data_IF_543378899258
#
_entry.id   IF_543378899258
#
_cell.length_a   1.000
_cell.length_b   1.000
_cell.length_c   1.000
_cell.angle_alpha   90.00
_cell.angle_beta   90.00
_cell.angle_gamma   90.00
#
_symmetry.space_group_name_H-M   'P 1'
#
loop_
_entity.id
_entity.type
_entity.pdbx_description
1 polymer ?
#
# COMPACT_ATOMS: atom_id res chain seq x y z
N UNK A 1 2.43 5.07 12.49
CA UNK A 1 1.85 3.71 11.84
C UNK A 1 2.74 2.55 11.66
N UNK A 2 2.31 1.72 11.73
CA UNK A 2 3.05 0.18 11.64
C UNK A 2 2.67 -0.48 9.90
N UNK A 3 3.37 -0.40 9.11
CA UNK A 3 3.40 -1.21 8.15
C UNK A 3 4.30 -1.80 7.26
N UNK A 4 3.79 -2.98 6.57
CA UNK A 4 5.07 -3.81 5.66
C UNK A 4 5.45 -3.29 4.48
N UNK A 5 6.88 -3.00 4.54
CA UNK A 5 7.01 -2.45 3.14
C UNK A 5 8.18 -3.25 2.14
N UNK A 6 8.09 -2.87 1.17
CA UNK A 6 8.65 -4.02 -0.10
C UNK A 6 9.79 -3.10 -0.16
N UNK A 7 10.48 -3.37 0.35
CA UNK A 7 12.27 -2.02 -0.01
C UNK A 7 12.51 -2.51 -1.41
N UNK A 8 12.50 -3.50 -1.48
CA UNK A 8 13.55 -3.91 -2.97
C UNK A 8 13.09 -5.07 -3.31
N UNK A 9 13.06 -5.14 -4.77
CA UNK A 9 12.63 -5.44 -5.81
C UNK A 9 13.67 -7.31 -5.65
N UNK A 10 14.87 -7.33 -5.71
CA UNK A 10 16.13 -8.02 -5.48
C UNK A 10 16.12 -8.57 -4.50
N UNK A 11 15.25 -8.44 -3.59
CA UNK A 11 15.79 -9.03 -2.16
C UNK A 11 13.88 -9.87 -2.05
N UNK A 12 14.11 -10.92 -1.59
CA UNK A 12 13.03 -11.89 -0.72
C UNK A 12 12.73 -11.14 0.33
N UNK A 13 11.81 -11.20 0.83
CA UNK A 13 10.75 -10.49 1.72
C UNK A 13 10.45 -9.23 2.33
N UNK A 14 9.80 -8.55 3.11
CA UNK A 14 9.11 -7.41 3.29
C UNK A 14 9.47 -6.73 5.10
N UNK A 15 9.52 -5.71 4.98
CA UNK A 15 10.35 -5.16 6.43
C UNK A 15 9.17 -4.45 6.83
N UNK A 16 8.98 -4.67 8.59
CA UNK A 16 8.06 -4.26 9.43
C UNK A 16 8.65 -2.99 9.90
N UNK A 17 8.09 -1.68 9.02
CA UNK A 17 8.13 -0.59 9.67
C UNK A 17 7.39 -0.08 10.82
N UNK A 18 7.84 0.61 11.88
CA UNK A 18 7.34 1.60 12.97
C UNK A 18 7.24 2.58 12.59
N UNK A 19 6.78 3.67 13.27
CA UNK A 19 6.90 5.37 13.70
C UNK A 19 6.05 5.91 11.92
N UNK A 20 6.05 4.82 10.69
CA UNK A 20 5.68 5.71 9.89
C UNK A 20 4.51 6.81 9.62
N UNK A 21 4.59 8.25 9.13
CA UNK A 21 3.48 9.30 9.28
C UNK A 21 2.54 8.26 8.50
N UNK A 22 1.24 9.00 8.88
CA UNK A 22 0.00 8.77 8.73
C UNK A 22 0.18 9.87 7.30
N UNK A 23 -0.61 9.19 6.20
CA UNK A 23 -0.71 9.67 4.87
C UNK A 23 -1.74 10.82 5.30
N UNK A 24 -0.86 12.21 4.34
CA UNK A 24 -2.20 13.18 4.18
C UNK A 24 -2.64 12.66 3.58
N UNK A 25 -4.50 13.72 3.70
CA UNK A 25 -5.63 13.26 2.88
C UNK A 25 -5.53 14.35 1.83
N UNK A 26 -5.61 14.01 0.69
CA UNK A 26 -5.75 15.22 -0.71
C UNK A 26 -7.42 15.55 -0.53
N UNK A 27 -7.58 16.35 -1.41
CA UNK A 27 -9.28 16.59 -1.65
C UNK A 27 -10.08 15.87 -2.06
N UNK A 28 -10.01 14.96 -3.07
CA UNK A 28 -10.88 13.83 -3.36
C UNK A 28 -10.74 12.73 -2.60
N UNK A 29 -9.60 12.77 -1.65
CA UNK A 29 -8.98 10.79 -0.88
C UNK A 29 -9.70 10.97 0.22
N UNK A 30 -9.76 9.91 0.71
CA UNK A 30 -10.02 9.18 2.13
C UNK A 30 -8.96 8.48 2.83
N UNK A 31 -8.67 9.01 3.86
CA UNK A 31 -8.17 8.13 5.07
C UNK A 31 -8.80 6.52 5.47
N UNK A 32 -8.46 5.48 5.03
CA UNK A 32 -8.74 4.63 6.01
C UNK A 32 -7.98 3.96 7.24
N UNK A 33 -8.66 3.74 8.26
CA UNK A 33 -7.31 2.83 9.41
C UNK A 33 -8.07 1.57 9.10
N UNK A 34 -7.41 0.64 8.51
CA UNK A 34 -6.74 -0.48 8.50
C UNK A 34 -7.27 -1.37 9.65
N UNK A 35 -8.45 -1.86 9.82
CA UNK A 35 -9.11 -2.86 11.11
C UNK A 35 -8.46 -4.80 10.52
N UNK A 36 -8.36 -4.92 9.16
CA UNK A 36 -7.78 -6.23 9.24
C UNK A 36 -8.13 -6.60 7.75
N UNK A 37 -6.74 -7.19 7.05
CA UNK A 37 -6.24 -7.28 6.14
C UNK A 37 -6.28 -9.06 5.67
N UNK A 38 -6.05 -9.22 4.61
CA UNK A 38 -5.97 -10.77 4.49
C UNK A 38 -4.79 -10.76 3.24
N UNK A 39 -4.36 -11.72 3.53
CA UNK A 39 -2.69 -12.33 2.41
C UNK A 39 -3.60 -13.00 1.13
N UNK A 40 -2.79 -12.99 -0.27
CA UNK A 40 -3.68 -13.65 -1.34
C UNK A 40 -1.92 -14.13 -2.22
N UNK A 41 -2.51 -14.63 -3.09
CA UNK A 41 -1.27 -15.54 -3.43
C UNK A 41 -0.12 -14.06 -4.49
N UNK A 42 -0.69 -12.85 -4.92
CA UNK A 42 -0.04 -11.44 -5.36
C UNK A 42 1.07 -11.32 -4.51
N UNK A 43 0.33 -11.50 -3.09
CA UNK A 43 1.25 -10.72 -1.49
C UNK A 43 2.72 -11.52 -1.63
N UNK A 44 2.56 -13.26 -1.73
CA UNK A 44 3.45 -14.18 -1.55
C UNK A 44 4.69 -14.21 -3.25
N UNK A 45 3.57 -13.44 -3.80
CA UNK A 45 5.40 -12.92 -5.19
C UNK A 45 5.33 -12.20 -4.86
N UNK A 46 5.07 -11.13 -4.19
CA UNK A 46 5.48 -9.65 -3.81
C UNK A 46 6.77 -10.16 -2.60
N UNK A 47 6.31 -11.32 -1.44
CA UNK A 47 6.99 -11.53 -1.19
C UNK A 47 8.44 -12.24 -1.24
N UNK A 48 8.48 -12.95 -2.78
CA UNK A 48 9.37 -14.11 -3.43
C UNK A 48 9.53 -13.35 -4.84
N UNK A 49 10.01 -11.66 -4.55
CA UNK A 49 9.99 -10.98 -6.01
C UNK A 49 11.32 -11.02 -6.74
N UNK A 50 12.47 -11.42 -6.07
CA UNK A 50 13.78 -11.69 -6.56
C UNK A 50 14.21 -12.98 -7.22
N UNK A 51 12.89 -13.79 -7.27
CA UNK A 51 13.20 -15.21 -8.38
C UNK A 51 11.55 -14.96 -9.04
N UNK A 52 11.11 -13.91 -9.59
CA UNK A 52 9.88 -13.68 -9.65
C UNK A 52 9.91 -12.50 -10.43
N UNK A 53 10.37 -12.76 -11.96
CA UNK A 53 10.05 -11.71 -13.30
C UNK A 53 8.66 -10.70 -13.33
N UNK A 54 7.51 -11.44 -13.27
CA UNK A 54 6.61 -11.00 -13.79
C UNK A 54 6.01 -10.40 -12.34
N UNK A 55 6.28 -10.34 -11.47
CA UNK A 55 5.67 -9.41 -10.47
C UNK A 55 6.88 -8.22 -10.00
N UNK A 56 7.58 -8.51 -10.86
CA UNK A 56 8.41 -7.43 -10.76
C UNK A 56 8.25 -6.32 -11.34
N UNK A 57 8.01 -6.46 -12.99
CA UNK A 57 7.50 -6.38 -13.87
C UNK A 57 6.31 -5.15 -13.32
N UNK A 58 5.38 -5.79 -13.20
CA UNK A 58 4.02 -5.30 -12.76
C UNK A 58 4.62 -4.36 -11.12
N UNK A 59 5.26 -4.56 -10.44
CA UNK A 59 5.30 -3.84 -9.32
C UNK A 59 6.56 -2.05 -10.12
N UNK A 60 7.01 -2.11 -11.19
CA UNK A 60 7.95 -1.35 -12.31
C UNK A 60 6.73 -0.76 -12.93
N UNK A 61 5.82 -1.05 -13.20
CA UNK A 61 4.76 -0.72 -14.00
C UNK A 61 4.54 0.92 -14.33
N UNK A 62 4.88 1.29 -12.80
CA UNK A 62 4.35 2.93 -13.02
C UNK A 62 5.91 3.52 -12.77
N UNK A 63 6.78 2.87 -12.89
CA UNK A 63 8.07 3.33 -12.58
C UNK A 63 8.91 4.20 -13.85
N UNK A 64 9.62 5.61 -13.76
CA UNK A 64 9.93 5.99 -15.01
C UNK A 64 10.67 5.28 -15.98
N UNK A 65 11.90 4.46 -15.09
CA UNK A 65 12.38 3.34 -15.65
C UNK A 65 12.41 2.31 -14.39
N UNK A 66 13.42 1.19 -15.20
CA UNK A 66 13.60 0.13 -14.43
C UNK A 66 14.31 -0.26 -13.21
N UNK A 67 14.77 1.18 -13.11
CA UNK A 67 15.99 1.49 -11.61
C UNK A 67 15.32 2.10 -10.99
N UNK A 68 14.17 2.65 -11.44
CA UNK A 68 13.53 3.86 -10.35
C UNK A 68 12.71 2.71 -9.46
N UNK A 69 12.51 1.78 -9.22
CA UNK A 69 11.52 0.85 -8.00
C UNK A 69 11.66 2.35 -6.56
N UNK A 70 10.32 2.22 -6.43
CA UNK A 70 10.15 3.10 -5.10
C UNK A 70 9.67 2.69 -3.83
N UNK A 71 9.97 2.13 -3.24
CA UNK A 71 9.43 1.26 -1.72
C UNK A 71 8.10 1.11 -1.25
N UNK A 72 7.39 0.27 -1.45
CA UNK A 72 6.22 0.10 -1.60
C UNK A 72 4.90 -0.68 -0.38
N UNK A 73 4.19 0.32 0.72
CA UNK A 73 3.48 -0.24 1.31
C UNK A 73 2.43 -1.80 0.93
N UNK A 74 2.25 -2.51 1.19
CA UNK A 74 2.06 -3.87 0.65
C UNK A 74 0.53 -4.24 0.93
N UNK A 75 -0.29 -5.16 0.52
CA UNK A 75 -1.77 -5.59 1.28
C UNK A 75 -2.94 -4.67 0.46
N UNK A 76 -3.30 -5.18 -0.14
CA UNK A 76 -4.40 -5.23 -1.69
C UNK A 76 -6.21 -5.50 -0.89
N UNK A 77 -6.26 -6.27 0.22
CA UNK A 77 -6.97 -6.86 0.34
C UNK A 77 -7.62 -6.71 2.08
N UNK A 78 -8.19 -5.51 2.49
CA UNK A 78 -8.19 -4.79 3.47
C UNK A 78 -9.41 -4.48 3.50
N UNK A 79 -10.01 -4.20 5.29
CA UNK A 79 -11.27 -3.60 5.30
C UNK A 79 -10.95 -2.73 6.44
N UNK A 80 -11.60 -1.53 6.83
CA UNK A 80 -11.78 -0.41 7.85
C UNK A 80 -12.58 0.52 7.97
N UNK A 81 -12.20 1.48 8.93
CA UNK A 81 -13.13 2.70 9.08
C UNK A 81 -12.42 3.92 8.60
N UNK A 82 -12.99 4.62 7.34
CA UNK A 82 -12.95 6.09 7.25
C UNK A 82 -12.56 6.69 8.37
N UNK A 83 -11.70 7.11 8.06
CA UNK A 83 -11.37 8.45 9.52
C UNK A 83 -10.62 9.91 9.24
N UNK A 84 -10.92 10.26 8.20
CA UNK A 84 -10.64 11.43 7.71
C UNK A 84 -10.92 11.25 5.99
N UNK A 85 -12.02 13.18 5.84
CA UNK A 85 -12.19 12.90 4.11
C UNK A 85 -11.43 13.91 3.69
N UNK A 86 -11.29 13.75 2.67
CA UNK A 86 -10.65 15.17 2.10
C UNK A 86 -11.64 16.04 1.44
N UNK A 87 -11.51 17.56 1.48
CA UNK A 87 -12.41 18.31 1.02
C UNK A 87 -13.33 17.95 0.26
N UNK A 88 -13.19 18.22 -0.53
CA UNK A 88 -13.85 17.75 -2.33
C UNK A 88 -14.62 16.30 -1.65
N UNK A 89 -14.69 15.59 -0.48
CA UNK A 89 -15.67 14.32 -0.47
C UNK A 89 -17.02 14.95 0.30
N UNK A 90 -18.09 14.25 -0.32
CA UNK A 90 -19.25 14.50 0.15
C UNK A 90 -19.37 14.07 1.30
N UNK A 91 -19.38 14.41 2.73
CA UNK A 91 -19.50 13.74 4.22
C UNK A 91 -21.28 13.46 3.88
N UNK A 92 -22.20 13.68 3.44
CA UNK A 92 -23.47 13.22 3.87
C UNK A 92 -23.43 11.92 2.92
N UNK A 93 -22.64 11.25 2.88
CA UNK A 93 -22.06 9.72 1.84
C UNK A 93 -21.06 8.70 3.15
N UNK A 94 -20.85 9.85 4.23
CA UNK A 94 -19.60 9.37 5.33
C UNK A 94 -20.83 9.63 6.63
N UNK A 95 -21.40 9.56 7.32
CA UNK A 95 -22.34 10.41 8.00
C UNK A 95 -21.39 9.94 9.77
N UNK A 96 -20.90 8.71 9.31
CA UNK A 96 -19.96 7.79 10.46
C UNK A 96 -18.62 8.67 10.56
N UNK A 97 -18.09 9.42 9.92
CA UNK A 97 -16.77 9.28 9.81
C UNK A 97 -16.27 10.48 11.42
#
# INVERSE_FOLDING_TARGET
MNCLVKESLEKDGLTLKSGVALPEVGSDEVRIRVKATAVCGTDKSIYHSSSSEGIRREMLRYAEDDNSYTPIIVGHEFCGIVDELGSGVGADRFSDV
#
